data_IF_493387850253
#
_entry.id   IF_493387850253
#
_cell.length_a   1.000
_cell.length_b   1.000
_cell.length_c   1.000
_cell.angle_alpha   90.00
_cell.angle_beta   90.00
_cell.angle_gamma   90.00
#
_symmetry.space_group_name_H-M   'P 1'
#
loop_
_entity.id
_entity.type
_entity.pdbx_description
1 polymer ?
#
# COMPACT_ATOMS: atom_id res chain seq x y z
N UNK A 1 -32.23 -7.04 5.68
CA UNK A 1 -30.89 -6.50 6.07
C UNK A 1 -30.02 -6.79 6.02
N UNK A 2 -29.16 -7.64 5.25
CA UNK A 2 -28.08 -8.05 6.15
C UNK A 2 -26.61 -7.25 6.52
N UNK A 3 -26.46 -8.02 8.00
CA UNK A 3 -25.62 -7.16 8.69
C UNK A 3 -24.49 -7.19 8.05
N UNK A 4 -23.33 -6.21 8.01
CA UNK A 4 -22.28 -6.44 7.74
C UNK A 4 -21.24 -6.68 8.13
N UNK A 5 -21.08 -7.99 7.82
CA UNK A 5 -19.73 -8.05 9.00
C UNK A 5 -18.42 -7.65 9.35
N UNK A 6 -18.49 -6.97 10.05
CA UNK A 6 -17.09 -5.84 9.97
C UNK A 6 -16.18 -6.91 10.50
N UNK A 7 -15.32 -7.11 9.22
CA UNK A 7 -14.53 -8.14 9.93
C UNK A 7 -12.54 -7.28 9.80
N UNK A 8 -12.56 -7.33 10.72
CA UNK A 8 -10.99 -7.00 11.19
C UNK A 8 -9.96 -8.18 11.30
N UNK A 9 -8.87 -7.96 10.57
CA UNK A 9 -7.95 -8.50 10.79
C UNK A 9 -6.64 -8.31 11.84
N UNK A 10 -5.97 -9.25 12.22
CA UNK A 10 -4.77 -8.93 12.78
C UNK A 10 -4.01 -10.34 12.20
N UNK A 11 -2.75 -9.38 11.25
CA UNK A 11 -1.88 -9.89 10.85
C UNK A 11 -0.23 -9.94 11.64
N UNK A 12 0.37 -10.65 12.00
CA UNK A 12 1.73 -11.02 12.46
C UNK A 12 2.64 -11.58 11.43
N UNK A 13 3.42 -10.94 11.01
CA UNK A 13 4.96 -11.35 10.30
C UNK A 13 6.12 -11.18 11.24
N UNK A 14 6.86 -12.25 10.72
CA UNK A 14 8.01 -12.25 11.44
C UNK A 14 9.15 -12.02 10.43
N UNK A 15 10.21 -11.38 10.93
CA UNK A 15 11.11 -10.77 9.71
C UNK A 15 12.74 -11.49 10.34
N UNK A 16 13.40 -12.06 9.74
CA UNK A 16 14.78 -12.79 10.65
C UNK A 16 15.98 -12.01 9.64
N UNK A 17 16.16 -11.63 10.58
CA UNK A 17 17.40 -10.65 9.40
C UNK A 17 18.95 -11.62 10.66
N UNK A 18 20.07 -10.57 10.10
CA UNK A 18 21.87 -11.36 10.53
C UNK A 18 21.23 -10.79 11.74
N UNK A 19 21.13 -9.45 11.74
CA UNK A 19 21.03 -8.65 13.43
C UNK A 19 19.47 -9.09 14.07
N UNK A 20 18.98 -9.90 13.86
CA UNK A 20 17.71 -10.45 14.68
C UNK A 20 16.58 -10.38 14.23
N UNK A 21 15.22 -10.35 15.12
CA UNK A 21 14.30 -11.09 14.77
C UNK A 21 13.60 -9.84 14.89
N UNK A 22 12.99 -9.15 13.90
CA UNK A 22 12.30 -8.04 13.39
C UNK A 22 10.74 -8.61 13.80
N UNK A 23 9.26 -7.83 14.20
CA UNK A 23 7.79 -8.36 13.95
C UNK A 23 7.13 -7.22 13.20
N UNK A 24 6.56 -7.60 12.25
CA UNK A 24 5.64 -6.35 11.77
C UNK A 24 3.79 -6.70 12.24
N UNK A 25 3.15 -6.00 12.89
CA UNK A 25 1.98 -6.25 13.13
C UNK A 25 0.54 -5.38 12.05
N UNK A 26 -0.48 -5.87 11.60
CA UNK A 26 -1.09 -5.01 11.51
C UNK A 26 -2.78 -5.58 11.57
N UNK A 27 -3.65 -4.50 11.82
CA UNK A 27 -5.06 -4.35 12.11
C UNK A 27 -5.49 -4.02 11.22
N UNK A 28 -6.35 -4.32 10.29
CA UNK A 28 -6.93 -4.01 9.23
C UNK A 28 -8.56 -4.71 8.74
N UNK A 29 -9.58 -3.24 7.97
CA UNK A 29 -10.46 -4.15 8.28
C UNK A 29 -11.03 -3.68 6.68
N UNK A 30 -12.05 -4.24 5.96
CA UNK A 30 -12.62 -4.09 4.71
C UNK A 30 -13.56 -2.81 5.05
N UNK A 31 -14.29 -2.62 6.03
CA UNK A 31 -14.52 -1.19 6.09
C UNK A 31 -13.79 -0.27 5.97
N UNK A 32 -14.52 0.86 5.82
CA UNK A 32 -13.89 2.74 5.90
C UNK A 32 -13.67 2.80 6.87
N UNK A 33 -14.11 2.59 8.38
CA UNK A 33 -14.43 3.17 9.50
C UNK A 33 -13.62 2.78 10.36
N UNK A 34 -12.71 1.49 9.91
CA UNK A 34 -11.81 0.58 11.15
C UNK A 34 -10.37 1.52 10.90
N UNK A 35 -9.82 2.29 11.99
CA UNK A 35 -8.66 2.61 11.73
C UNK A 35 -8.12 1.67 11.59
N UNK A 36 -6.44 1.76 10.59
CA UNK A 36 -5.75 0.70 9.97
C UNK A 36 -4.63 0.71 11.57
N UNK A 37 -4.32 -0.20 11.87
CA UNK A 37 -3.07 -0.13 12.74
C UNK A 37 -1.93 -0.85 12.49
N UNK A 38 -0.65 -0.47 12.10
CA UNK A 38 1.16 -0.80 11.69
C UNK A 38 1.60 -0.66 12.93
N UNK A 39 2.47 -1.65 13.22
CA UNK A 39 3.55 -1.91 14.34
C UNK A 39 4.34 -2.43 14.19
N UNK A 40 5.50 -1.74 14.40
CA UNK A 40 7.20 -2.62 13.93
C UNK A 40 7.62 -2.89 15.77
N UNK A 41 8.36 -4.29 15.61
CA UNK A 41 9.27 -4.67 16.67
C UNK A 41 8.42 -4.39 18.22
N UNK A 42 7.08 -5.13 17.96
CA UNK A 42 5.74 -4.62 19.19
C UNK A 42 6.40 -3.29 19.98
N UNK A 43 6.55 -2.18 19.03
CA UNK A 43 6.47 -1.23 19.85
C UNK A 43 5.00 -0.51 20.66
N UNK A 44 5.00 -0.06 21.58
CA UNK A 44 3.98 0.61 22.14
C UNK A 44 3.27 1.51 21.27
N UNK A 45 3.95 2.16 20.68
CA UNK A 45 3.92 3.40 19.76
C UNK A 45 3.45 2.53 18.43
N UNK A 46 1.96 3.20 18.02
CA UNK A 46 1.36 3.16 16.81
C UNK A 46 2.36 3.58 15.76
N UNK A 47 2.61 3.05 14.61
CA UNK A 47 3.12 3.93 13.35
C UNK A 47 1.98 4.86 13.19
N UNK A 48 2.01 5.92 13.74
CA UNK A 48 1.39 7.37 13.28
C UNK A 48 0.99 7.78 11.84
N UNK A 49 0.34 7.99 11.39
CA UNK A 49 -0.19 8.28 9.79
C UNK A 49 -0.59 6.87 9.03
N UNK A 50 -0.50 6.06 9.63
CA UNK A 50 -0.86 4.36 8.66
C UNK A 50 -1.90 4.83 8.40
N UNK A 51 -2.89 4.85 7.20
CA UNK A 51 -4.37 4.94 6.78
C UNK A 51 -4.37 4.22 5.21
N UNK A 52 -5.89 4.25 5.32
CA UNK A 52 -6.30 3.84 4.34
C UNK A 52 -6.40 4.75 3.24
N UNK A 53 -5.99 4.53 1.79
CA UNK A 53 -5.90 5.13 0.79
C UNK A 53 -7.01 4.96 -0.21
N UNK A 54 -7.14 3.62 -0.53
CA UNK A 54 -8.34 3.12 -2.25
C UNK A 54 -8.15 1.74 -1.63
N UNK A 55 -9.34 1.26 -2.59
CA UNK A 55 -9.30 -0.17 -2.49
C UNK A 55 -9.80 -0.19 -4.48
N UNK A 56 -9.22 -1.65 -4.58
CA UNK A 56 -9.65 -2.15 -6.72
C UNK A 56 -9.64 -3.13 -6.73
N UNK A 57 -10.30 -3.47 -7.52
CA UNK A 57 -10.32 -5.14 -7.90
C UNK A 57 -9.64 -5.63 -9.24
N UNK A 58 -9.57 -7.02 -8.71
CA UNK A 58 -8.67 -7.32 -9.89
C UNK A 58 -9.13 -9.04 -9.91
N UNK A 59 -9.02 -9.27 -11.14
CA UNK A 59 -9.44 -10.46 -11.44
C UNK A 59 -8.79 -11.55 -11.98
N UNK A 60 -8.60 -12.83 -11.08
CA UNK A 60 -7.36 -14.49 -11.35
C UNK A 60 -8.20 -15.11 -11.67
N UNK A 61 -8.29 -16.02 -13.13
CA UNK A 61 -8.95 -17.14 -13.27
C UNK A 61 -10.34 -17.13 -12.56
N UNK A 62 -11.34 -15.77 -12.66
CA UNK A 62 -12.73 -16.11 -12.39
C UNK A 62 -13.26 -15.50 -10.83
N UNK A 63 -12.02 -15.62 -10.54
CA UNK A 63 -12.24 -15.20 -9.10
C UNK A 63 -11.61 -13.66 -9.15
N UNK A 64 -12.41 -12.61 -8.19
CA UNK A 64 -12.40 -11.25 -7.81
C UNK A 64 -11.76 -11.49 -6.74
N UNK A 65 -10.55 -10.56 -6.63
CA UNK A 65 -10.06 -10.09 -5.05
C UNK A 65 -10.14 -8.69 -4.55
N UNK A 66 -10.49 -8.06 -4.03
CA UNK A 66 -10.57 -6.89 -3.48
C UNK A 66 -9.39 -6.55 -3.01
N UNK A 67 -8.25 -5.84 -3.78
CA UNK A 67 -6.74 -4.78 -3.04
C UNK A 67 -7.23 -3.79 -2.39
N UNK A 68 -6.73 -3.63 -0.99
CA UNK A 68 -6.95 -2.26 -0.19
C UNK A 68 -5.39 -2.16 -0.38
N UNK A 69 -5.51 -0.35 -0.74
CA UNK A 69 -4.17 0.19 0.04
C UNK A 69 -4.02 1.04 1.24
N UNK A 70 -2.63 1.09 1.77
CA UNK A 70 -2.73 1.88 2.77
C UNK A 70 -1.29 1.90 2.50
N UNK A 71 -1.04 3.38 3.11
CA UNK A 71 -0.20 4.41 3.00
C UNK A 71 0.81 4.93 4.28
N UNK A 72 1.86 4.72 4.81
CA UNK A 72 2.47 4.97 5.75
C UNK A 72 3.39 6.37 5.69
N UNK A 73 3.77 7.54 6.27
CA UNK A 73 4.17 8.67 5.89
C UNK A 73 3.76 9.17 4.56
N UNK A 74 2.54 9.20 4.74
CA UNK A 74 1.99 10.11 2.99
C UNK A 74 2.47 11.74 2.96
N UNK A 75 2.54 12.35 4.39
CA UNK A 75 3.01 13.98 4.08
C UNK A 75 4.69 13.92 4.45
N UNK A 76 5.74 12.79 4.58
CA UNK A 76 6.76 12.67 4.77
C UNK A 76 7.51 13.32 3.01
N UNK A 77 8.25 14.13 3.12
CA UNK A 77 9.61 14.06 1.56
C UNK A 77 10.08 13.20 1.54
N UNK A 78 10.71 12.47 2.70
CA UNK A 78 11.48 11.37 2.09
C UNK A 78 10.63 10.22 1.97
N UNK A 79 9.69 10.27 1.52
CA UNK A 79 8.84 9.21 0.53
C UNK A 79 7.78 8.43 1.53
N UNK A 80 6.82 7.60 0.47
CA UNK A 80 5.69 7.34 1.57
C UNK A 80 5.70 5.63 1.10
N UNK A 81 5.74 4.72 2.29
CA UNK A 81 5.50 3.41 1.65
C UNK A 81 4.03 2.97 1.82
N UNK A 82 3.55 2.29 0.49
CA UNK A 82 2.68 1.71 0.23
C UNK A 82 2.42 0.37 0.98
N UNK A 83 1.09 -0.13 1.14
CA UNK A 83 0.85 -1.45 1.86
C UNK A 83 -0.13 -1.87 0.90
N UNK A 84 -0.07 -3.06 0.37
CA UNK A 84 -0.73 -3.91 -0.63
C UNK A 84 -1.65 -4.72 0.08
N UNK A 85 -2.80 -5.00 0.68
CA UNK A 85 -3.27 -6.19 1.29
C UNK A 85 -4.78 -6.58 0.77
N UNK A 86 -5.09 -8.21 1.14
CA UNK A 86 -6.37 -8.61 0.72
C UNK A 86 -6.59 -9.30 1.66
N UNK A 87 -7.76 -9.67 2.27
CA UNK A 87 -8.40 -10.49 3.56
C UNK A 87 -7.79 -12.25 3.15
N UNK A 88 -7.66 -12.65 1.85
CA UNK A 88 -7.21 -14.23 1.66
C UNK A 88 -5.99 -14.02 1.73
N UNK A 89 -4.88 -13.31 1.26
CA UNK A 89 -3.81 -13.67 1.31
C UNK A 89 -2.91 -12.28 1.81
N UNK A 90 -3.43 -11.42 2.82
CA UNK A 90 -2.60 -10.91 4.01
C UNK A 90 -2.01 -9.39 2.88
N UNK A 91 -1.11 -9.15 3.74
CA UNK A 91 -0.23 -7.74 3.06
C UNK A 91 0.51 -8.77 2.47
N UNK A 92 0.84 -8.43 0.63
CA UNK A 92 1.82 -8.90 -0.33
C UNK A 92 2.66 -8.71 -0.63
N UNK A 93 2.43 -7.26 -0.89
CA UNK A 93 2.94 -5.90 -1.43
C UNK A 93 3.42 -4.55 -0.74
N UNK A 94 4.77 -4.22 -1.01
CA UNK A 94 4.96 -3.20 0.13
C UNK A 94 6.11 -2.41 -0.88
N UNK A 95 5.60 -1.26 -1.17
CA UNK A 95 6.17 -0.57 -1.96
C UNK A 95 6.87 1.04 -1.28
N UNK A 96 8.31 1.86 -1.64
CA UNK A 96 8.75 2.67 -0.97
C UNK A 96 8.49 3.73 -2.43
N UNK A 97 8.40 5.02 -2.48
CA UNK A 97 8.59 6.12 -3.67
C UNK A 97 9.71 6.37 -3.70
N UNK A 98 10.44 6.44 -1.86
CA UNK A 98 12.06 6.72 -2.12
C UNK A 98 13.19 5.34 -2.84
N UNK A 99 12.72 4.07 -2.13
CA UNK A 99 13.69 3.12 -2.46
C UNK A 99 12.85 2.49 -3.69
N UNK A 100 14.22 2.02 -4.76
CA UNK A 100 13.71 1.68 -5.85
C UNK A 100 13.55 0.02 -5.30
N UNK A 101 13.19 -0.60 -4.61
CA UNK A 101 12.97 -1.94 -4.40
C UNK A 101 11.03 -1.99 -3.94
N UNK A 102 10.65 -2.64 -4.25
CA UNK A 102 9.36 -2.87 -3.95
C UNK A 102 9.50 -4.40 -2.89
N UNK A 103 8.86 -4.81 -1.88
CA UNK A 103 8.95 -6.27 -1.81
C UNK A 103 8.03 -7.20 -2.02
N UNK A 104 7.89 -8.09 -2.37
CA UNK A 104 6.61 -8.89 -2.50
C UNK A 104 6.56 -9.95 -1.37
N UNK A 105 5.74 -10.02 -0.65
CA UNK A 105 5.78 -11.39 0.51
C UNK A 105 4.89 -12.70 -0.19
N UNK A 106 6.38 -13.35 0.22
CA UNK A 106 5.65 -14.65 -0.48
C UNK A 106 5.56 -15.86 1.00
N UNK A 107 4.47 -16.72 1.05
CA UNK A 107 4.00 -17.35 1.48
C UNK A 107 4.79 -18.84 1.27
N UNK A 108 5.08 -19.86 2.02
CA UNK A 108 5.56 -21.10 1.89
C UNK A 108 4.92 -21.90 0.73
N UNK A 109 3.42 -21.38 0.68
CA UNK A 109 2.74 -22.56 0.11
C UNK A 109 2.70 -21.28 -1.78
N UNK A 110 2.96 -22.41 -2.39
CA UNK A 110 3.79 -21.98 -3.73
C UNK A 110 2.58 -21.18 -4.64
N UNK A 111 1.26 -22.37 -4.32
CA UNK A 111 -0.03 -21.74 -5.00
C UNK A 111 -0.61 -20.60 -4.85
N UNK A 112 -0.03 -19.77 -3.44
CA UNK A 112 -0.11 -18.91 -3.01
C UNK A 112 0.44 -18.04 -3.27
N UNK A 113 1.96 -18.04 -4.10
CA UNK A 113 2.64 -17.39 -4.74
C UNK A 113 2.15 -17.23 -5.52
N UNK A 114 2.05 -17.33 -6.51
CA UNK A 114 1.37 -18.02 -8.00
C UNK A 114 -0.22 -16.50 -7.93
N UNK A 115 -0.72 -16.79 -7.19
CA UNK A 115 -1.75 -16.13 -7.11
C UNK A 115 -1.40 -14.12 -6.78
N UNK A 116 -0.32 -14.02 -5.73
CA UNK A 116 0.38 -13.10 -5.22
C UNK A 116 1.25 -12.47 -6.95
N UNK A 117 1.71 -13.45 -7.29
CA UNK A 117 2.95 -12.77 -8.57
C UNK A 117 2.13 -12.35 -9.77
N UNK A 118 0.35 -12.97 -9.73
CA UNK A 118 -0.56 -12.84 -10.89
C UNK A 118 -1.00 -11.42 -10.29
N UNK A 119 -1.75 -11.33 -9.06
CA UNK A 119 -2.02 -9.94 -8.45
C UNK A 119 -0.84 -8.87 -8.30
N UNK A 120 -0.06 -8.74 -8.22
CA UNK A 120 1.51 -7.98 -8.82
C UNK A 120 1.28 -7.25 -9.91
N UNK A 121 1.09 -8.24 -10.61
CA UNK A 121 1.29 -7.94 -12.46
C UNK A 121 0.33 -6.94 -12.84
N UNK A 122 -0.92 -7.57 -11.99
CA UNK A 122 -2.30 -7.03 -12.50
C UNK A 122 -2.23 -5.13 -12.21
N UNK A 123 -1.72 -5.28 -10.55
CA UNK A 123 -1.82 -3.83 -9.85
C UNK A 123 -0.60 -3.01 -10.60
N UNK A 124 0.63 -3.62 -11.42
CA UNK A 124 1.55 -3.02 -11.93
C UNK A 124 1.19 -1.98 -13.43
N UNK A 125 0.00 -3.23 -13.78
CA UNK A 125 -0.29 -2.48 -15.23
C UNK A 125 -1.90 -0.81 -14.59
N UNK A 126 -2.03 -0.98 -13.67
CA UNK A 126 -2.64 -0.08 -13.04
C UNK A 126 -1.96 0.91 -12.44
N UNK A 127 -1.15 2.08 -12.90
CA UNK A 127 -0.13 2.81 -12.44
C UNK A 127 -0.51 3.87 -11.44
N UNK A 128 -2.13 4.43 -11.33
CA UNK A 128 -2.60 5.26 -11.15
C UNK A 128 -2.97 4.39 -9.20
N UNK A 129 -3.24 3.19 -9.35
CA UNK A 129 -3.42 2.78 -7.83
C UNK A 129 -2.04 1.99 -7.22
N UNK A 130 -0.93 1.53 -8.45
CA UNK A 130 0.21 1.30 -7.85
C UNK A 130 1.21 2.56 -7.38
N UNK A 131 1.13 3.90 -7.68
CA UNK A 131 1.52 4.77 -7.53
C UNK A 131 0.79 5.45 -6.43
N UNK A 132 1.07 6.74 -5.74
CA UNK A 132 1.06 7.26 -5.28
C UNK A 132 0.56 7.27 -4.02
N UNK A 133 0.97 8.00 -2.52
CA UNK A 133 0.26 7.51 -1.26
C UNK A 133 -0.83 8.73 -1.37
N UNK A 134 -1.10 10.01 -1.94
CA UNK A 134 -1.95 10.84 -2.56
C UNK A 134 -2.10 11.01 -4.27
N UNK A 135 -3.63 10.76 -4.73
CA UNK A 135 -3.60 10.99 -6.40
C UNK A 135 -2.84 12.53 -6.92
N UNK A 136 -3.33 13.62 -5.39
CA UNK A 136 -2.90 14.98 -5.85
C UNK A 136 -1.51 15.46 -5.30
N UNK A 137 -0.81 14.44 -4.68
CA UNK A 137 1.11 14.79 -4.84
C UNK A 137 1.77 14.04 -6.03
N UNK A 138 1.42 12.85 -6.60
CA UNK A 138 2.16 12.29 -7.45
C UNK A 138 1.50 13.22 -9.21
N UNK A 139 0.61 13.84 -9.07
CA UNK A 139 0.50 15.15 -10.42
C UNK A 139 0.50 16.37 -9.69
N UNK A 140 1.47 17.32 -9.96
CA UNK A 140 0.89 18.65 -9.98
C UNK A 140 -0.58 18.49 -9.96
N UNK A 141 -1.20 19.90 -9.31
CA UNK A 141 -2.64 20.41 -9.19
C UNK A 141 -2.32 20.74 -10.58
N UNK A 142 -3.24 20.93 -11.83
CA UNK A 142 -3.14 21.57 -12.86
C UNK A 142 -2.82 22.76 -12.88
N UNK A 143 -3.43 23.64 -12.06
CA UNK A 143 -2.91 24.99 -11.69
C UNK A 143 -1.49 25.71 -11.47
N UNK A 144 -1.07 24.23 -10.73
CA UNK A 144 1.16 24.57 -10.52
C UNK A 144 1.75 24.54 -11.82
N UNK A 145 1.06 22.96 -12.92
CA UNK A 145 1.21 22.91 -14.08
C UNK A 145 1.65 24.18 -15.20
N UNK A 146 0.89 24.94 -14.90
CA UNK A 146 0.73 26.33 -16.03
C UNK A 146 1.95 27.43 -15.65
N UNK A 147 2.14 27.36 -14.05
CA UNK A 147 2.36 28.32 -13.29
C UNK A 147 4.30 27.73 -13.40
N UNK A 148 4.54 26.93 -13.47
CA UNK A 148 5.85 25.92 -13.69
C UNK A 148 6.33 26.03 -15.16
N UNK A 149 5.01 25.68 -16.16
CA UNK A 149 5.67 26.44 -17.80
C UNK A 149 5.82 27.38 -18.11
N UNK A 150 4.90 28.45 -17.90
CA UNK A 150 5.15 30.51 -17.09
C UNK A 150 6.46 30.34 -16.42
N UNK A 151 6.96 30.11 -15.93
CA UNK A 151 8.54 30.32 -15.05
C UNK A 151 9.45 29.94 -16.27
N UNK A 152 9.57 28.42 -16.81
CA UNK A 152 10.30 28.02 -17.32
C UNK A 152 10.39 28.95 -19.06
N UNK A 153 9.71 28.60 -19.37
CA UNK A 153 9.84 30.21 -20.50
C UNK A 153 9.84 31.49 -20.30
N UNK A 154 9.75 31.83 -19.25
CA UNK A 154 10.37 33.03 -18.68
C UNK A 154 11.69 32.94 -18.45
N UNK A 155 12.35 32.10 -18.28
CA UNK A 155 14.01 31.28 -17.69
C UNK A 155 14.68 31.75 -19.28
N UNK A 156 14.24 31.74 -20.57
CA UNK A 156 14.70 31.72 -21.57
C UNK A 156 14.79 32.65 -22.53
N UNK A 157 14.27 33.72 -22.08
CA UNK A 157 14.51 34.76 -22.65
C UNK A 157 14.80 35.86 -21.60
#
# INVERSE_FOLDING_TARGET
MQELKDSVYHLNYILRRESGVDSISYILGEDSISEPIYIVNNSKDRMRDFQFVEKNEFSINFKTYVVYKYAYNTSAIDGCVTHFWTPELGVFLIRSTTWRSMRILYSTNTAINDKINSLCRLIWQKPEFYFGCVERMELLPESMVDKCIENYINLEK
#
